data_IF_938873994292
#
_entry.id   IF_938873994292
#
_cell.length_a   1.000
_cell.length_b   1.000
_cell.length_c   1.000
_cell.angle_alpha   90.00
_cell.angle_beta   90.00
_cell.angle_gamma   90.00
#
_symmetry.space_group_name_H-M   'P 1'
#
loop_
_entity.id
_entity.type
_entity.pdbx_description
1 polymer ?
#
# COMPACT_ATOMS: atom_id res chain seq x y z
N UNK A 1 -25.35 3.11 -8.41
CA UNK A 1 -25.59 1.58 -7.33
C UNK A 1 -26.94 0.76 -7.73
N UNK A 2 -26.02 -0.20 -8.35
CA UNK A 2 -27.31 -1.21 -8.47
C UNK A 2 -27.20 -2.06 -7.43
N UNK A 3 -28.22 -2.40 -6.79
CA UNK A 3 -28.16 -3.26 -5.68
C UNK A 3 -28.62 -4.63 -6.30
N UNK A 4 -27.81 -5.86 -6.02
CA UNK A 4 -28.03 -7.64 -6.34
C UNK A 4 -29.45 -7.86 -5.39
N UNK A 5 -30.47 -8.57 -5.72
CA UNK A 5 -31.57 -9.27 -5.28
C UNK A 5 -31.20 -9.76 -3.85
N UNK A 6 -29.96 -10.39 -3.27
CA UNK A 6 -29.76 -10.76 -1.94
C UNK A 6 -29.55 -9.26 -0.82
N UNK A 7 -28.59 -7.86 -1.59
CA UNK A 7 -28.20 -6.81 -1.46
C UNK A 7 -30.07 -5.99 -1.19
N UNK A 8 -31.15 -6.44 -1.60
CA UNK A 8 -32.00 -5.70 -1.64
C UNK A 8 -32.96 -6.36 -0.54
N UNK A 9 -32.66 -7.63 -0.23
CA UNK A 9 -33.94 -8.83 0.52
C UNK A 9 -33.01 -8.45 1.63
N UNK A 10 -31.77 -7.89 2.28
CA UNK A 10 -30.85 -7.46 3.83
C UNK A 10 -31.29 -6.41 3.60
N UNK A 11 -31.82 -5.47 2.94
CA UNK A 11 -32.18 -4.32 3.21
C UNK A 11 -33.38 -4.44 3.69
N UNK A 12 -34.42 -4.71 2.72
CA UNK A 12 -35.90 -5.18 3.78
C UNK A 12 -35.89 -5.75 4.35
N UNK A 13 -34.52 -6.74 5.27
CA UNK A 13 -34.43 -7.17 6.27
C UNK A 13 -34.18 -6.08 7.38
N UNK A 14 -33.94 -4.92 7.39
CA UNK A 14 -33.48 -4.42 8.13
C UNK A 14 -31.93 -4.06 8.84
N UNK A 15 -31.35 -5.70 7.49
CA UNK A 15 -29.54 -5.19 7.89
C UNK A 15 -28.91 -4.16 7.11
N UNK A 16 -28.03 -4.41 7.41
CA UNK A 16 -27.10 -3.52 6.67
C UNK A 16 -26.34 -4.13 5.48
N UNK A 17 -27.00 -4.09 4.29
CA UNK A 17 -26.47 -4.52 3.33
C UNK A 17 -24.97 -3.67 2.84
N UNK A 18 -24.32 -4.91 2.14
CA UNK A 18 -23.65 -4.28 1.76
C UNK A 18 -23.36 -3.60 0.34
N UNK A 19 -22.40 -2.76 -0.15
CA UNK A 19 -22.50 -2.16 -1.60
C UNK A 19 -21.80 -3.38 -2.14
N UNK A 20 -23.26 -4.39 -2.86
CA UNK A 20 -22.94 -5.03 -3.94
C UNK A 20 -21.98 -4.25 -4.82
N UNK A 21 -20.89 -4.92 -5.33
CA UNK A 21 -19.73 -4.83 -6.40
C UNK A 21 -19.98 -5.22 -7.42
N UNK A 22 -19.64 -4.78 -9.33
CA UNK A 22 -20.19 -5.37 -10.22
C UNK A 22 -20.21 -6.89 -10.18
N UNK A 23 -18.59 -7.27 -10.01
CA UNK A 23 -17.92 -8.61 -9.77
C UNK A 23 -19.16 -9.64 -8.74
N UNK A 24 -19.66 -9.02 -8.18
CA UNK A 24 -20.44 -10.03 -6.95
C UNK A 24 -21.67 -10.50 -7.24
N UNK A 25 -22.07 -10.13 -8.76
CA UNK A 25 -23.20 -11.07 -9.32
C UNK A 25 -22.01 -11.90 -10.71
N UNK A 26 -21.10 -11.45 -11.06
CA UNK A 26 -20.42 -12.21 -12.61
C UNK A 26 -20.43 -14.07 -11.82
N UNK A 27 -20.86 -14.29 -13.06
CA UNK A 27 -21.11 -16.19 -13.04
C UNK A 27 -19.57 -16.70 -12.69
N UNK A 28 -19.00 -15.98 -13.67
CA UNK A 28 -17.49 -16.57 -13.62
C UNK A 28 -16.30 -17.70 -12.48
N UNK A 29 -16.59 -18.89 -12.96
CA UNK A 29 -15.70 -19.68 -11.98
C UNK A 29 -14.95 -19.05 -11.01
N UNK A 30 -14.93 -19.08 -9.64
CA UNK A 30 -13.89 -18.56 -8.89
C UNK A 30 -12.54 -18.92 -9.28
N UNK A 31 -12.50 -20.10 -9.65
CA UNK A 31 -10.88 -20.60 -10.11
C UNK A 31 -10.11 -19.88 -11.26
N UNK A 32 -11.69 -19.23 -12.36
CA UNK A 32 -10.74 -18.50 -13.53
C UNK A 32 -10.92 -16.97 -13.22
N UNK A 33 -11.49 -16.90 -12.10
CA UNK A 33 -11.30 -15.35 -11.70
C UNK A 33 -10.08 -15.12 -10.73
N UNK A 34 -9.88 -15.68 -9.88
CA UNK A 34 -8.23 -15.60 -9.37
C UNK A 34 -7.15 -16.34 -9.89
N UNK A 35 -7.12 -16.92 -11.16
CA UNK A 35 -6.46 -17.69 -11.58
C UNK A 35 -4.67 -17.11 -11.92
N UNK A 36 -5.23 -15.52 -11.55
CA UNK A 36 -3.56 -14.47 -11.95
C UNK A 36 -3.18 -14.85 -10.40
N UNK A 37 -3.90 -14.31 -9.39
CA UNK A 37 -3.99 -14.79 -7.68
C UNK A 37 -2.98 -15.67 -7.59
N UNK A 38 -3.27 -17.08 -7.96
CA UNK A 38 -3.01 -18.43 -7.38
C UNK A 38 -1.74 -18.60 -8.00
N UNK A 39 -1.16 -18.57 -9.73
CA UNK A 39 0.27 -18.30 -10.41
C UNK A 39 1.24 -17.32 -9.56
N UNK A 40 0.64 -16.05 -9.19
CA UNK A 40 1.28 -15.02 -8.15
C UNK A 40 1.48 -15.76 -6.66
N UNK A 41 0.68 -16.16 -6.35
CA UNK A 41 1.18 -16.70 -5.28
C UNK A 41 2.23 -17.74 -5.18
N UNK A 42 2.30 -18.67 -6.17
CA UNK A 42 3.54 -19.86 -6.83
C UNK A 42 4.88 -18.97 -6.99
N UNK A 43 4.73 -17.94 -8.07
CA UNK A 43 5.89 -17.29 -8.23
C UNK A 43 6.43 -17.09 -7.11
N UNK A 44 5.50 -16.10 -6.20
CA UNK A 44 6.25 -15.35 -4.82
C UNK A 44 7.03 -16.29 -4.03
N UNK A 45 6.40 -17.33 -4.04
CA UNK A 45 6.90 -18.55 -2.87
C UNK A 45 7.92 -18.89 -3.49
N UNK A 46 8.15 -19.41 -4.73
CA UNK A 46 9.34 -20.48 -5.66
C UNK A 46 10.86 -18.90 -5.58
N UNK A 47 10.40 -17.74 -6.11
CA UNK A 47 11.55 -16.81 -6.01
C UNK A 47 11.70 -16.13 -4.25
N UNK A 48 11.32 -16.75 -3.23
CA UNK A 48 12.08 -16.75 -1.66
C UNK A 48 11.44 -15.29 -1.61
N UNK A 49 10.94 -14.46 -1.83
CA UNK A 49 10.66 -13.19 -1.38
C UNK A 49 9.74 -13.51 -0.26
N UNK A 50 10.46 -12.63 0.64
CA UNK A 50 10.08 -12.66 1.89
C UNK A 50 9.08 -11.27 2.65
N UNK A 51 9.81 -10.33 1.93
CA UNK A 51 9.23 -8.86 2.48
C UNK A 51 7.24 -8.76 2.29
N UNK A 52 7.16 -8.33 3.11
CA UNK A 52 5.36 -8.16 2.98
C UNK A 52 4.85 -7.05 2.14
N UNK A 53 5.93 -5.82 1.98
CA UNK A 53 5.52 -4.60 0.80
C UNK A 53 6.34 -5.17 -0.16
N UNK A 54 6.11 -6.29 -0.67
CA UNK A 54 6.57 -6.59 -2.25
C UNK A 54 5.05 -7.91 -2.30
N UNK A 55 5.09 -8.88 -0.96
CA UNK A 55 3.97 -10.25 -1.40
C UNK A 55 2.96 -9.86 -1.85
N UNK A 56 2.37 -8.52 -0.41
CA UNK A 56 0.75 -7.93 -0.52
C UNK A 56 0.78 -7.10 -2.04
N UNK A 57 1.75 -6.05 -2.22
CA UNK A 57 1.32 -5.56 -3.41
C UNK A 57 0.87 -5.98 -4.48
N UNK A 58 2.02 -7.43 -4.85
CA UNK A 58 2.35 -8.08 -6.08
C UNK A 58 0.79 -9.55 -5.77
N UNK A 59 0.11 -9.75 -4.78
CA UNK A 59 -1.15 -10.90 -4.98
C UNK A 59 -2.33 -9.40 -4.83
N UNK A 60 -2.02 -8.53 -4.52
CA UNK A 60 -3.44 -7.68 -4.50
C UNK A 60 -3.47 -7.27 -5.79
N UNK A 61 -2.57 -6.71 -6.87
CA UNK A 61 -2.34 -6.73 -8.37
C UNK A 61 -3.11 -7.38 -9.07
N UNK A 62 -2.57 -8.79 -8.81
CA UNK A 62 -2.71 -10.29 -9.84
C UNK A 62 -4.18 -10.24 -9.02
N UNK A 63 -4.75 -10.41 -7.99
CA UNK A 63 -6.36 -10.33 -7.81
C UNK A 63 -6.95 -9.56 -8.04
N UNK A 64 -6.70 -8.03 -8.21
CA UNK A 64 -7.34 -7.20 -8.77
C UNK A 64 -7.63 -7.19 -9.79
N UNK A 65 -6.42 -7.42 -11.20
CA UNK A 65 -6.53 -7.90 -12.36
C UNK A 65 -7.60 -8.15 -13.20
N UNK A 66 -8.00 -9.17 -12.73
CA UNK A 66 -9.30 -9.84 -13.53
C UNK A 66 -10.33 -8.67 -13.47
N UNK A 67 -10.39 -7.80 -12.38
CA UNK A 67 -11.75 -6.51 -12.23
C UNK A 67 -11.58 -5.50 -12.58
N UNK A 68 -10.07 -4.95 -12.84
CA UNK A 68 -9.62 -3.58 -13.48
C UNK A 68 -8.82 -3.73 -14.83
N UNK A 69 -9.83 -3.51 -15.93
CA UNK A 69 -9.54 -3.99 -16.79
C UNK A 69 -8.19 -3.42 -17.32
N UNK A 70 -7.87 -1.92 -17.22
CA UNK A 70 -6.42 -1.45 -17.42
C UNK A 70 -5.37 -1.76 -16.98
N UNK A 71 -5.69 -2.18 -15.24
CA UNK A 71 -4.45 -2.96 -14.48
C UNK A 71 -3.93 -4.57 -15.30
N UNK A 72 -4.67 -5.06 -15.70
CA UNK A 72 -4.79 -6.54 -16.73
C UNK A 72 -4.11 -6.57 -17.70
N UNK A 73 -4.18 -5.32 -18.44
CA UNK A 73 -3.58 -4.86 -19.30
C UNK A 73 -1.93 -4.19 -19.96
N UNK A 74 -2.02 -3.52 -18.16
CA UNK A 74 -0.76 -2.90 -17.73
C UNK A 74 0.03 -4.11 -16.96
N UNK A 75 -0.44 -5.33 -16.16
CA UNK A 75 0.10 -6.45 -16.52
C UNK A 75 0.65 -7.49 -17.19
N UNK A 76 -0.34 -7.53 -18.35
CA UNK A 76 0.25 -8.26 -19.32
C UNK A 76 1.27 -7.98 -19.95
N UNK A 77 1.43 -6.31 -20.46
CA UNK A 77 2.53 -5.48 -21.09
C UNK A 77 3.66 -5.42 -20.18
N UNK A 78 3.78 -5.28 -18.74
CA UNK A 78 4.84 -5.79 -18.24
C UNK A 78 5.30 -6.90 -18.28
N UNK A 79 4.51 -7.49 -18.02
CA UNK A 79 5.04 -9.34 -18.55
C UNK A 79 5.83 -9.59 -19.35
N UNK A 80 5.49 -8.77 -20.45
CA UNK A 80 5.91 -9.28 -22.26
C UNK A 80 6.89 -8.18 -22.54
N UNK A 81 7.14 -6.91 -21.77
CA UNK A 81 8.34 -6.24 -22.25
C UNK A 81 9.52 -6.32 -21.53
N UNK A 82 10.71 -6.52 -22.18
CA UNK A 82 11.74 -7.16 -22.13
C UNK A 82 12.85 -6.00 -21.05
N UNK A 83 13.17 -6.26 -19.42
CA UNK A 83 13.59 -5.91 -18.67
C UNK A 83 14.83 -4.62 -19.13
N UNK A 84 14.70 -3.64 -19.31
CA UNK A 84 15.26 -2.92 -19.01
C UNK A 84 15.40 -1.58 -20.99
N UNK A 85 14.80 -2.50 -21.55
CA UNK A 85 14.26 -1.93 -22.90
C UNK A 85 13.17 -0.32 -22.37
N UNK A 86 13.09 0.59 -23.28
CA UNK A 86 11.99 1.79 -23.70
C UNK A 86 11.06 1.52 -22.93
N UNK A 87 10.49 0.43 -23.63
CA UNK A 87 9.41 0.20 -23.26
C UNK A 87 9.04 -0.35 -21.14
N UNK A 88 9.44 -0.92 -21.24
CA UNK A 88 9.85 -1.28 -19.64
C UNK A 88 9.78 -0.12 -18.77
N UNK A 89 10.81 1.03 -18.97
CA UNK A 89 11.16 2.09 -18.59
C UNK A 89 9.87 2.90 -18.56
N UNK A 90 8.84 3.00 -19.39
CA UNK A 90 7.78 3.60 -19.99
C UNK A 90 6.55 3.16 -18.84
N UNK A 91 6.87 2.37 -18.97
CA UNK A 91 5.89 0.95 -18.71
C UNK A 91 5.68 1.47 -16.75
N UNK A 92 6.88 1.39 -16.63
CA UNK A 92 7.16 1.43 -14.99
C UNK A 92 6.86 2.96 -14.64
N UNK A 93 7.15 4.01 -15.38
CA UNK A 93 7.10 5.39 -15.30
C UNK A 93 6.14 5.22 -15.06
N UNK A 94 4.57 4.81 -16.00
CA UNK A 94 3.18 5.01 -15.79
C UNK A 94 2.39 4.26 -14.38
N UNK A 95 3.19 3.40 -14.15
CA UNK A 95 2.74 2.20 -12.98
C UNK A 95 2.99 3.79 -11.63
N UNK A 96 4.22 4.26 -11.88
CA UNK A 96 4.56 5.15 -10.49
C UNK A 96 3.75 6.34 -10.94
N UNK A 97 3.00 6.89 -12.16
CA UNK A 97 2.02 8.13 -12.17
C UNK A 97 0.63 7.42 -11.48
N UNK A 98 0.31 6.85 -12.19
CA UNK A 98 -1.15 5.98 -11.53
C UNK A 98 -1.40 5.57 -10.10
N UNK A 99 -0.21 4.69 -9.81
CA UNK A 99 0.43 4.28 -8.15
C UNK A 99 1.33 4.97 -8.11
N UNK A 100 1.29 6.29 -6.64
CA UNK A 100 2.01 7.01 -6.19
C UNK A 100 2.79 6.30 -5.03
N UNK A 101 2.83 5.39 -4.31
CA UNK A 101 3.39 4.53 -3.63
C UNK A 101 3.96 3.04 -4.18
N UNK A 102 3.84 2.59 -5.44
CA UNK A 102 4.06 1.13 -5.84
C UNK A 102 5.39 1.41 -6.95
N UNK A 103 6.21 0.74 -7.30
CA UNK A 103 7.10 0.78 -8.07
C UNK A 103 7.38 -0.92 -8.71
N UNK A 104 7.39 -1.02 -9.96
CA UNK A 104 7.62 -2.50 -10.48
C UNK A 104 9.17 -2.80 -10.25
N UNK A 105 9.58 -3.52 -9.63
CA UNK A 105 11.26 -4.23 -9.41
C UNK A 105 11.55 -4.58 -10.41
N UNK A 106 10.25 -6.00 -11.07
CA UNK A 106 11.04 -7.10 -12.22
C UNK A 106 10.17 -7.30 -12.60
N UNK A 107 9.63 -8.55 -13.50
CA UNK A 107 9.05 -9.47 -13.66
C UNK A 107 9.91 -11.14 -13.77
N UNK A 108 9.24 -11.63 -13.06
CA UNK A 108 10.17 -13.36 -12.58
C UNK A 108 8.95 -14.29 -13.04
N UNK A 109 9.48 -14.86 -13.93
CA UNK A 109 8.31 -15.98 -14.41
C UNK A 109 7.14 -15.08 -14.94
N UNK A 110 7.17 -14.34 -15.64
CA UNK A 110 5.64 -13.84 -16.25
C UNK A 110 4.58 -13.23 -15.52
N UNK A 111 5.17 -12.89 -14.11
CA UNK A 111 4.55 -11.97 -13.24
C UNK A 111 5.01 -10.89 -13.02
N UNK A 112 4.80 -9.98 -12.70
CA UNK A 112 5.19 -8.27 -12.66
C UNK A 112 5.20 -8.50 -10.97
N UNK A 113 6.65 -8.06 -10.00
CA UNK A 113 6.72 -8.02 -8.48
C UNK A 113 6.46 -6.62 -8.29
N UNK A 114 6.17 -6.00 -8.25
CA UNK A 114 5.37 -4.46 -7.35
C UNK A 114 5.68 -5.03 -5.58
N UNK A 115 6.63 -3.81 -5.57
CA UNK A 115 6.69 -2.98 -4.22
C UNK A 115 6.10 -1.82 -3.52
N UNK A 116 5.33 -1.90 -2.42
CA UNK A 116 4.70 -0.75 -1.84
C UNK A 116 5.21 0.03 -0.80
N UNK A 117 5.90 1.41 -1.32
CA UNK A 117 6.64 2.23 -0.37
C UNK A 117 6.00 2.38 0.65
N UNK A 118 6.79 2.74 1.94
CA UNK A 118 6.01 2.53 3.36
C UNK A 118 5.87 4.18 3.88
N UNK A 119 6.24 5.11 2.54
CA UNK A 119 6.14 6.65 2.39
C UNK A 119 6.03 7.08 1.57
N UNK A 120 5.73 8.32 1.02
CA UNK A 120 5.58 9.23 -0.30
C UNK A 120 6.71 10.88 0.24
N UNK A 121 7.14 11.43 -0.60
CA UNK A 121 7.76 12.68 -0.59
C UNK A 121 7.39 13.06 -1.67
N UNK A 122 6.42 14.31 -1.37
CA UNK A 122 6.54 14.85 -2.43
C UNK A 122 6.67 16.63 -2.86
N UNK A 123 7.06 17.20 -3.43
CA UNK A 123 7.47 18.79 -3.53
C UNK A 123 5.91 19.72 -4.18
N UNK A 124 5.77 20.89 -3.11
CA UNK A 124 4.96 21.48 -3.92
C UNK A 124 5.32 22.96 -4.05
N UNK A 125 5.20 22.98 -5.59
CA UNK A 125 6.02 23.80 -6.05
C UNK A 125 4.77 25.19 -6.54
N UNK A 126 5.44 27.03 -6.14
CA UNK A 126 4.28 27.49 -6.06
C UNK A 126 4.27 27.81 -8.08
N UNK A 127 3.14 27.85 -8.91
CA UNK A 127 2.70 27.67 -9.82
C UNK A 127 3.45 28.38 -11.10
N UNK A 128 3.46 30.24 -10.29
CA UNK A 128 4.15 31.32 -11.00
C UNK A 128 5.53 31.07 -10.92
N UNK A 129 6.39 30.52 -10.29
CA UNK A 129 7.92 31.04 -10.31
C UNK A 129 8.16 29.67 -10.44
N UNK A 130 7.76 28.09 -9.91
CA UNK A 130 7.74 26.56 -10.22
C UNK A 130 9.20 26.38 -8.89
N UNK A 131 9.19 27.56 -7.92
CA UNK A 131 10.18 27.35 -6.54
C UNK A 131 8.96 26.24 -5.80
N UNK A 132 9.87 25.60 -5.23
CA UNK A 132 9.38 24.80 -4.01
C UNK A 132 8.66 25.17 -2.82
N UNK A 133 7.30 26.02 -2.99
CA UNK A 133 6.95 26.10 -1.57
C UNK A 133 7.28 25.17 -0.21
N UNK A 134 6.91 24.21 -0.37
CA UNK A 134 6.76 23.17 0.48
C UNK A 134 7.33 21.16 0.52
N UNK A 135 7.27 20.80 1.05
CA UNK A 135 7.57 19.30 1.18
C UNK A 135 6.74 18.60 1.65
N UNK A 136 5.93 17.49 1.54
CA UNK A 136 4.76 16.66 2.06
C UNK A 136 6.04 15.41 2.36
N UNK A 137 6.00 15.04 3.85
CA UNK A 137 6.34 13.57 3.77
C UNK A 137 4.70 12.75 4.35
N UNK A 138 4.68 12.11 3.28
CA UNK A 138 3.38 10.95 3.98
C UNK A 138 3.94 9.81 4.17
N UNK A 139 3.71 8.93 5.88
CA UNK A 139 4.38 7.70 6.08
C UNK A 139 2.75 6.88 5.99
N UNK A 140 3.18 5.98 6.08
CA UNK A 140 1.72 5.07 5.72
C UNK A 140 1.69 3.78 6.40
N UNK A 141 3.35 3.14 6.57
CA UNK A 141 3.77 2.15 7.62
C UNK A 141 4.96 2.44 8.46
N UNK A 142 4.68 1.55 9.59
CA UNK A 142 5.66 1.97 10.58
C UNK A 142 6.75 1.33 10.48
N UNK A 143 7.00 0.69 9.14
CA UNK A 143 8.58 0.27 8.75
C UNK A 143 8.85 1.28 8.41
N UNK A 144 8.46 2.44 7.85
CA UNK A 144 8.90 3.45 7.14
C UNK A 144 10.50 4.16 7.63
N UNK A 145 11.60 4.18 7.76
CA UNK A 145 12.67 4.35 8.30
C UNK A 145 13.02 5.58 8.13
N UNK A 146 13.49 6.31 9.32
CA UNK A 146 14.37 8.20 9.07
C UNK A 146 15.30 8.44 7.76
N UNK A 147 16.52 7.65 8.62
CA UNK A 147 17.12 7.18 6.87
C UNK A 147 16.81 7.42 5.62
N UNK A 148 15.96 6.40 4.99
CA UNK A 148 15.33 6.14 3.86
C UNK A 148 14.45 7.61 3.29
N UNK A 149 13.80 8.10 4.17
CA UNK A 149 12.93 9.62 3.90
C UNK A 149 14.12 10.14 3.73
N UNK A 150 14.84 10.89 4.62
CA UNK A 150 16.17 11.38 4.20
C UNK A 150 17.08 11.35 2.79
N UNK A 151 17.09 10.58 2.73
CA UNK A 151 17.62 10.01 1.13
C UNK A 151 16.86 10.51 0.19
N UNK A 152 15.23 10.21 0.57
CA UNK A 152 14.43 10.48 -0.91
C UNK A 152 13.95 11.79 -0.62
N UNK A 153 14.46 12.72 0.47
CA UNK A 153 14.32 13.93 0.68
C UNK A 153 14.79 14.86 -0.17
N UNK A 154 16.32 14.36 0.30
CA UNK A 154 17.86 14.93 -0.41
C UNK A 154 18.00 15.03 -1.76
N UNK A 155 17.52 13.39 -2.30
CA UNK A 155 17.36 13.22 -3.73
C UNK A 155 16.09 14.17 -4.63
N UNK A 156 15.07 14.21 -3.86
CA UNK A 156 13.84 15.74 -4.17
C UNK A 156 14.26 16.85 -4.34
N UNK A 157 15.41 17.23 -3.24
CA UNK A 157 15.45 18.89 -2.95
C UNK A 157 16.36 19.18 -4.46
N UNK A 158 17.59 17.92 -4.49
CA UNK A 158 18.69 18.11 -5.41
C UNK A 158 17.95 17.89 -7.06
N UNK A 159 16.80 17.36 -7.16
CA UNK A 159 16.06 17.53 -8.58
C UNK A 159 15.40 18.96 -9.03
N UNK A 160 15.28 19.44 -8.00
CA UNK A 160 14.39 20.53 -7.74
C UNK A 160 15.55 21.73 -7.91
N UNK A 161 16.65 21.35 -7.71
CA UNK A 161 17.78 22.73 -6.97
C UNK A 161 18.01 23.27 -6.25
N UNK A 162 16.93 23.00 -5.06
CA UNK A 162 16.92 23.46 -4.09
C UNK A 162 17.80 23.46 -2.76
N UNK A 163 18.77 24.75 -2.51
CA UNK A 163 19.44 24.62 -1.30
C UNK A 163 18.51 24.34 -0.05
N UNK A 164 19.38 23.67 1.00
CA UNK A 164 19.08 23.44 2.50
C UNK A 164 19.82 23.94 3.44
N UNK A 165 19.49 24.62 4.59
CA UNK A 165 20.51 24.69 5.77
C UNK A 165 19.91 23.99 7.39
N UNK A 166 21.18 23.69 7.94
CA UNK A 166 20.78 23.06 9.06
C UNK A 166 19.74 23.46 10.60
N UNK A 167 19.42 24.49 10.06
CA UNK A 167 18.74 25.59 11.08
C UNK A 167 17.53 26.22 10.96
N UNK A 168 17.07 25.86 9.41
CA UNK A 168 16.12 27.05 8.91
C UNK A 168 14.90 26.23 8.18
N UNK A 169 13.73 26.66 8.08
CA UNK A 169 12.73 25.93 8.01
C UNK A 169 11.66 25.25 8.93
N UNK A 170 10.04 25.20 8.63
CA UNK A 170 9.40 25.02 9.53
C UNK A 170 8.73 23.79 9.34
N UNK A 171 8.02 23.14 10.68
CA UNK A 171 7.43 21.67 9.90
C UNK A 171 5.78 22.16 10.49
N UNK A 172 5.12 21.25 10.11
CA UNK A 172 4.10 20.97 11.00
C UNK A 172 3.15 19.29 10.55
N UNK A 173 2.37 18.85 11.70
CA UNK A 173 2.21 17.42 11.05
C UNK A 173 0.73 17.47 11.68
N UNK A 174 0.01 16.06 10.63
CA UNK A 174 -1.27 15.32 10.48
C UNK A 174 -1.01 14.23 10.66
N UNK A 175 -1.49 13.49 12.05
CA UNK A 175 -2.12 12.05 12.01
C UNK A 175 -3.43 11.64 11.78
N UNK A 176 -3.44 11.03 10.87
CA UNK A 176 -5.31 10.22 10.79
C UNK A 176 -4.72 8.59 10.88
N UNK A 177 -6.31 7.99 10.93
CA UNK A 177 -6.02 6.31 10.68
C UNK A 177 -5.56 6.16 9.56
N UNK A 178 -4.72 5.09 9.64
CA UNK A 178 -3.38 4.76 8.37
C UNK A 178 -2.59 5.65 8.08
N UNK A 179 -2.55 6.34 7.89
CA UNK A 179 -1.39 7.62 7.54
C UNK A 179 -1.29 9.22 8.95
N UNK A 180 0.30 9.53 8.53
CA UNK A 180 0.95 10.48 9.31
C UNK A 180 1.65 11.31 8.03
N UNK A 181 1.43 12.79 7.98
CA UNK A 181 1.56 13.40 7.14
C UNK A 181 2.13 14.93 7.99
N UNK A 182 3.20 14.96 7.67
CA UNK A 182 4.76 15.67 8.22
C UNK A 182 4.61 16.90 6.94
N UNK A 183 4.72 18.02 6.77
CA UNK A 183 4.67 18.97 6.07
C UNK A 183 5.70 20.17 6.46
N UNK A 184 7.13 20.22 5.48
CA UNK A 184 7.91 20.88 5.84
C UNK A 184 7.87 22.05 4.69
N UNK A 185 8.43 23.69 5.13
CA UNK A 185 7.99 24.66 4.74
C UNK A 185 9.35 25.76 4.73
N UNK A 186 9.51 26.51 3.81
CA UNK A 186 10.57 27.43 4.09
C UNK A 186 10.31 28.49 5.38
N UNK A 187 9.65 28.86 5.79
CA UNK A 187 9.05 29.75 6.81
C UNK A 187 8.60 28.65 8.30
N UNK A 188 8.73 28.84 9.21
CA UNK A 188 7.62 28.49 10.18
C UNK A 188 6.45 29.20 10.40
N UNK A 189 5.43 28.31 10.23
CA UNK A 189 4.30 29.46 10.50
C UNK A 189 4.70 30.37 11.95
N UNK A 190 4.34 31.81 11.90
CA UNK A 190 4.29 32.60 12.80
C UNK A 190 3.05 31.92 14.38
N UNK A 191 2.96 30.82 14.17
CA UNK A 191 2.67 30.81 15.72
C UNK A 191 2.91 29.63 16.46
N UNK A 192 4.31 29.98 16.62
CA UNK A 192 4.71 29.10 17.68
C UNK A 192 6.21 29.75 18.31
N UNK A 193 5.96 31.12 18.28
CA UNK A 193 7.62 31.68 18.82
C UNK A 193 6.44 33.68 19.68
N UNK A 194 6.37 33.58 20.36
CA UNK A 194 5.74 35.13 21.29
C UNK A 194 6.78 35.93 20.97
N UNK A 195 8.08 35.29 21.11
CA UNK A 195 9.45 35.99 21.48
C UNK A 195 9.99 37.29 19.90
N UNK A 196 8.94 36.63 18.82
CA UNK A 196 9.39 37.03 17.95
C UNK A 196 8.08 38.48 17.03
N UNK A 197 7.55 38.93 17.68
CA UNK A 197 6.69 40.20 17.42
C UNK A 197 7.63 40.82 16.53
N UNK A 198 6.99 41.64 15.40
CA UNK A 198 7.98 42.48 14.96
C UNK A 198 8.82 42.40 13.08
N UNK A 199 9.12 41.22 13.09
CA UNK A 199 9.70 40.95 11.88
C UNK A 199 8.64 41.13 10.64
N UNK A 200 8.85 41.92 9.60
CA UNK A 200 7.99 41.72 8.01
C UNK A 200 8.40 40.33 7.55
N UNK A 201 6.82 40.20 6.57
CA UNK A 201 6.31 39.54 6.24
C UNK A 201 7.37 39.22 4.92
N UNK A 202 9.03 37.92 5.49
CA UNK A 202 9.58 37.58 4.14
C UNK A 202 8.86 36.91 3.13
N UNK A 203 8.53 37.43 1.79
CA UNK A 203 8.01 36.86 1.19
C UNK A 203 8.65 36.03 0.68
N UNK A 204 8.61 34.48 0.87
CA UNK A 204 9.25 33.62 0.10
C UNK A 204 9.05 33.14 -0.98
N UNK A 205 8.45 34.12 -1.92
CA UNK A 205 8.63 33.87 -3.25
C UNK A 205 9.92 34.62 -3.68
N UNK A 206 9.81 35.91 -3.01
CA UNK A 206 11.16 36.63 -3.33
C UNK A 206 12.33 36.13 -2.53
N UNK A 207 12.50 35.22 -1.92
CA UNK A 207 13.43 35.06 -0.82
C UNK A 207 13.94 33.51 -0.69
N UNK A 208 15.22 33.43 -1.70
CA UNK A 208 15.43 31.91 -2.08
C UNK A 208 15.70 30.71 -0.20
N UNK A 209 14.61 30.74 0.90
CA UNK A 209 14.64 30.38 1.96
C UNK A 209 14.81 29.20 2.14
N UNK A 210 16.09 28.34 2.86
CA UNK A 210 16.00 27.52 2.73
C UNK A 210 14.74 26.40 3.52
N UNK A 211 15.21 25.18 2.92
CA UNK A 211 14.23 23.93 3.74
C UNK A 211 15.19 23.66 4.41
N UNK A 212 14.74 22.47 5.55
CA UNK A 212 15.33 21.90 6.45
C UNK A 212 15.96 20.49 5.87
N UNK A 213 16.99 20.52 6.43
CA UNK A 213 18.29 19.60 6.43
C UNK A 213 17.94 18.07 6.20
N UNK A 214 18.14 17.10 5.18
CA UNK A 214 17.37 15.97 5.00
C UNK A 214 17.49 15.45 6.59
N UNK A 215 19.01 15.57 7.04
CA UNK A 215 19.19 14.51 8.38
C UNK A 215 18.10 14.88 9.48
N UNK A 216 18.09 16.57 9.98
CA UNK A 216 16.75 16.67 10.26
C UNK A 216 15.21 16.10 10.35
N UNK A 217 15.07 16.21 8.36
CA UNK A 217 13.63 15.65 8.22
C UNK A 217 13.55 13.90 9.03
N UNK A 218 14.66 13.17 8.51
CA UNK A 218 14.82 11.98 8.69
C UNK A 218 14.72 11.30 10.47
N UNK A 219 15.10 12.11 11.17
CA UNK A 219 15.32 12.36 12.66
C UNK A 219 14.13 12.34 13.17
N UNK A 220 13.24 13.39 12.96
CA UNK A 220 11.75 14.15 13.15
C UNK A 220 10.82 12.96 12.83
N UNK A 221 11.17 12.76 11.11
CA UNK A 221 10.32 11.85 11.26
C UNK A 221 10.00 10.02 11.45
N UNK A 222 11.24 10.22 12.01
CA UNK A 222 11.69 8.76 12.78
C UNK A 222 10.79 9.19 14.31
N UNK A 223 11.21 9.83 14.96
CA UNK A 223 10.83 10.47 16.36
C UNK A 223 9.19 10.35 15.88
N UNK A 224 8.45 11.39 15.11
CA UNK A 224 7.04 10.94 15.28
C UNK A 224 6.65 9.72 15.06
N UNK A 225 7.16 9.11 13.81
CA UNK A 225 6.59 7.59 13.46
C UNK A 225 6.59 6.85 15.59
N UNK A 226 7.76 7.17 15.79
CA UNK A 226 8.21 6.61 17.09
C UNK A 226 7.73 4.77 16.99
N UNK A 227 7.69 4.73 18.43
CA UNK A 227 7.35 2.94 18.46
C UNK A 227 5.79 2.73 19.47
N UNK A 228 5.56 1.85 19.20
CA UNK A 228 4.48 0.82 20.40
C UNK A 228 5.79 0.70 21.46
N UNK A 229 4.82 1.52 22.72
CA UNK A 229 5.33 0.63 23.56
C UNK A 229 3.78 0.31 24.78
N UNK A 230 4.10 -0.47 25.46
CA UNK A 230 3.00 -1.56 26.42
C UNK A 230 3.04 -0.71 27.65
N UNK A 231 3.85 0.59 28.59
CA UNK A 231 3.98 1.14 29.43
C UNK A 231 3.60 2.49 29.74
N UNK A 232 2.48 3.20 28.34
CA UNK A 232 2.09 4.28 28.69
C UNK A 232 3.03 5.41 28.26
N UNK A 233 4.45 5.06 27.72
CA UNK A 233 5.29 6.05 27.63
C UNK A 233 6.28 5.16 25.86
N UNK A 234 5.11 5.71 24.99
CA UNK A 234 5.36 5.42 23.20
C UNK A 234 5.15 6.81 23.01
N UNK A 235 5.90 7.69 22.92
CA UNK A 235 6.07 8.55 22.01
C UNK A 235 6.11 8.70 20.25
N UNK A 236 4.85 9.04 20.09
CA UNK A 236 4.91 8.68 18.18
C UNK A 236 3.51 8.16 17.59
N UNK A 237 3.36 8.23 16.51
CA UNK A 237 1.92 7.67 15.69
C UNK A 237 1.78 6.41 15.28
N UNK A 238 3.09 5.63 15.90
CA UNK A 238 2.73 3.92 15.29
C UNK A 238 1.97 3.45 15.45
N UNK A 239 1.14 3.61 16.45
CA UNK A 239 -0.27 3.01 17.06
C UNK A 239 -1.43 3.22 16.04
N UNK A 240 -1.57 4.53 14.91
CA UNK A 240 -2.33 4.97 14.07
C UNK A 240 -1.67 4.38 12.61
N UNK A 241 -0.59 4.47 12.32
CA UNK A 241 0.29 3.98 11.13
C UNK A 241 -0.19 2.25 10.63
N UNK A 242 -0.21 1.76 9.65
CA UNK A 242 -0.36 0.75 9.25
C UNK A 242 0.84 -0.16 8.83
N UNK A 243 1.17 -1.97 9.13
CA UNK A 243 2.12 -2.44 9.87
C UNK A 243 1.98 -2.66 11.14
N UNK A 244 2.80 -3.66 11.32
CA UNK A 244 2.71 -4.40 12.89
C UNK A 244 3.10 -3.50 14.37
N UNK A 245 2.01 -3.83 15.24
CA UNK A 245 2.83 -3.14 16.78
C UNK A 245 3.79 -3.89 17.30
N UNK A 246 3.97 -5.04 16.93
CA UNK A 246 5.38 -5.93 17.87
C UNK A 246 5.28 -7.16 16.92
N UNK A 247 6.43 -7.71 16.96
CA UNK A 247 7.28 -9.04 16.51
C UNK A 247 7.35 -9.07 15.04
N UNK A 248 7.97 -10.15 14.96
CA UNK A 248 8.86 -10.56 13.42
C UNK A 248 7.86 -10.61 12.30
N UNK A 249 8.54 -10.45 11.70
CA UNK A 249 8.28 -10.00 10.00
C UNK A 249 6.88 -11.43 9.52
N UNK A 250 6.50 -11.29 8.44
CA UNK A 250 5.35 -12.08 8.97
C UNK A 250 5.77 -13.24 7.94
N UNK A 251 6.00 -14.09 8.39
CA UNK A 251 5.98 -15.43 8.02
C UNK A 251 6.01 -15.57 6.63
N UNK A 252 6.67 -15.65 5.19
CA UNK A 252 6.11 -15.30 4.00
C UNK A 252 4.89 -16.79 3.72
N UNK A 253 5.47 -17.62 4.24
CA UNK A 253 4.54 -19.44 4.86
C UNK A 253 3.57 -19.21 4.89
N UNK A 254 2.94 -18.24 5.89
CA UNK A 254 1.58 -18.02 6.23
C UNK A 254 1.09 -17.00 5.72
N UNK A 255 2.01 -16.31 4.95
CA UNK A 255 1.27 -14.23 4.43
C UNK A 255 0.58 -14.95 3.29
N UNK A 256 1.40 -15.41 2.62
CA UNK A 256 1.25 -15.77 1.08
C UNK A 256 -0.34 -16.50 1.12
N UNK A 257 -0.31 -17.71 1.79
CA UNK A 257 -2.16 -18.14 1.22
C UNK A 257 -2.74 -17.07 2.20
N UNK A 258 -2.41 -16.63 3.24
CA UNK A 258 -3.51 -15.72 4.03
C UNK A 258 -4.14 -14.26 3.15
N UNK A 259 -3.04 -13.66 2.06
CA UNK A 259 -3.56 -13.04 1.04
C UNK A 259 -4.30 -13.80 0.25
N UNK A 260 -3.77 -14.91 0.07
CA UNK A 260 -5.33 -15.52 -1.42
C UNK A 260 -6.89 -15.55 -0.39
N UNK A 261 -6.40 -16.45 0.78
CA UNK A 261 -7.63 -16.43 1.24
C UNK A 261 -8.67 -15.60 1.42
N UNK A 262 -7.83 -14.07 1.98
CA UNK A 262 -8.53 -12.96 1.88
C UNK A 262 -9.07 -12.28 0.71
N UNK A 263 -8.84 -12.46 -0.32
CA UNK A 263 -9.10 -12.41 -1.56
C UNK A 263 -10.77 -13.37 -2.04
N UNK A 264 -10.26 -14.70 -1.99
CA UNK A 264 -10.85 -15.66 -2.57
C UNK A 264 -12.29 -15.61 -0.97
N UNK A 265 -11.93 -15.17 0.06
CA UNK A 265 -13.15 -15.54 0.88
C UNK A 265 -13.50 -13.62 1.07
N UNK A 266 -14.02 -13.16 -0.45
CA UNK A 266 -14.63 -12.10 -0.43
C UNK A 266 -14.08 -10.73 0.22
N UNK A 267 -12.71 -10.69 -0.03
CA UNK A 267 -12.25 -9.61 0.53
C UNK A 267 -12.17 -8.93 2.20
N UNK A 268 -11.92 -10.57 3.04
CA UNK A 268 -11.83 -10.39 4.39
C UNK A 268 -13.72 -11.08 5.05
N UNK A 269 -14.64 -11.02 4.43
CA UNK A 269 -15.80 -11.59 4.64
C UNK A 269 -15.46 -12.83 5.23
N UNK A 270 -14.55 -13.70 5.13
CA UNK A 270 -14.69 -15.01 5.50
C UNK A 270 -14.06 -15.00 7.12
N UNK A 271 -13.58 -13.56 7.73
CA UNK A 271 -13.71 -13.67 9.35
C UNK A 271 -14.62 -13.22 9.35
N UNK A 272 -15.83 -12.79 9.25
CA UNK A 272 -17.17 -12.45 9.87
C UNK A 272 -17.94 -13.58 9.48
N UNK A 273 -18.29 -13.95 8.18
CA UNK A 273 -19.12 -15.29 7.70
C UNK A 273 -18.40 -16.52 7.93
N UNK A 274 -18.37 -17.44 9.09
CA UNK A 274 -18.01 -18.32 9.28
C UNK A 274 -18.31 -19.99 8.50
N UNK A 275 -19.24 -19.24 7.63
CA UNK A 275 -19.41 -20.43 6.89
C UNK A 275 -19.00 -20.31 4.97
N UNK A 276 -18.24 -19.21 5.53
CA UNK A 276 -17.00 -18.98 3.84
C UNK A 276 -16.22 -19.69 4.25
N UNK A 277 -15.82 -20.04 5.03
CA UNK A 277 -14.58 -20.46 5.56
C UNK A 277 -14.18 -21.81 4.84
N UNK A 278 -15.33 -22.93 5.16
CA UNK A 278 -15.10 -24.20 4.33
C UNK A 278 -14.73 -24.32 2.45
N UNK A 279 -15.59 -23.31 2.08
CA UNK A 279 -15.56 -22.87 1.07
C UNK A 279 -14.32 -22.66 0.47
N UNK A 280 -13.68 -21.60 1.15
CA UNK A 280 -12.77 -21.03 0.73
C UNK A 280 -11.19 -21.88 1.29
N UNK A 281 -11.24 -22.53 2.04
CA UNK A 281 -10.40 -23.64 2.35
C UNK A 281 -10.01 -24.62 1.40
N UNK A 282 -11.43 -25.13 0.59
CA UNK A 282 -11.40 -26.33 -0.37
C UNK A 282 -10.67 -25.37 -1.51
N UNK A 283 -11.12 -24.21 -2.05
CA UNK A 283 -10.74 -23.71 -2.97
C UNK A 283 -9.15 -23.26 -2.97
N UNK A 284 -8.71 -23.11 -1.94
CA UNK A 284 -7.10 -23.02 -0.86
C UNK A 284 -6.49 -24.36 -1.38
N UNK A 285 -7.14 -25.82 -1.27
CA UNK A 285 -6.53 -27.17 -1.29
C UNK A 285 -6.48 -27.46 -2.72
N UNK A 286 -7.66 -26.68 -3.49
CA UNK A 286 -7.63 -27.26 -4.67
C UNK A 286 -6.42 -26.60 -5.72
N UNK A 287 -5.97 -25.31 -5.52
CA UNK A 287 -5.45 -24.16 -6.19
C UNK A 287 -4.13 -23.94 -5.97
N UNK A 288 -3.76 -24.35 -4.68
CA UNK A 288 -2.37 -23.90 -4.17
C UNK A 288 -1.67 -25.04 -3.74
N UNK A 289 -0.12 -25.29 -3.70
CA UNK A 289 0.66 -26.48 -4.28
C UNK A 289 0.78 -26.96 -2.69
N UNK A 290 1.04 -28.15 -2.12
CA UNK A 290 1.76 -28.87 -0.90
C UNK A 290 2.50 -27.72 0.17
N UNK A 291 3.42 -26.95 -0.40
CA UNK A 291 4.58 -26.52 0.29
C UNK A 291 4.03 -25.24 0.71
N UNK A 292 2.90 -24.46 0.02
CA UNK A 292 1.83 -23.44 0.29
C UNK A 292 1.03 -23.45 1.30
N UNK A 293 -0.01 -24.69 1.28
CA UNK A 293 -0.57 -25.50 2.40
C UNK A 293 -0.13 -26.02 3.39
N UNK A 294 1.11 -26.55 3.76
CA UNK A 294 1.78 -26.60 5.01
C UNK A 294 2.98 -26.02 4.69
N UNK A 295 3.18 -25.17 5.64
CA UNK A 295 4.17 -23.91 5.91
C UNK A 295 4.63 -24.66 6.86
N UNK A 296 5.96 -24.49 7.10
CA UNK A 296 7.44 -25.95 7.74
C UNK A 296 6.91 -26.72 8.04
N UNK A 297 6.05 -27.77 7.06
CA UNK A 297 5.22 -29.04 7.47
C UNK A 297 4.35 -29.28 8.03
N UNK A 298 3.28 -28.34 8.54
CA UNK A 298 2.25 -28.13 9.39
C UNK A 298 1.41 -27.45 8.33
N UNK A 299 0.37 -28.69 8.25
CA UNK A 299 -0.58 -28.26 7.46
C UNK A 299 -1.79 -27.14 7.97
N UNK A 300 -2.09 -26.35 6.98
CA UNK A 300 -3.04 -24.75 7.05
C UNK A 300 -4.35 -25.52 7.55
N UNK A 301 -4.57 -26.30 6.90
CA UNK A 301 -6.12 -27.18 6.61
C UNK A 301 -5.81 -28.36 6.85
N UNK A 302 -6.85 -29.32 8.50
CA UNK A 302 -7.01 -30.43 8.73
C UNK A 302 -7.62 -31.82 7.50
N UNK A 303 -7.07 -32.28 7.27
CA UNK A 303 -7.27 -33.46 6.42
C UNK A 303 -9.03 -34.21 6.71
N UNK A 304 -9.25 -33.89 7.51
CA UNK A 304 -11.30 -33.69 7.85
C UNK A 304 -11.79 -32.92 8.29
N UNK A 305 -12.31 -31.88 7.28
CA UNK A 305 -13.10 -30.60 7.67
C UNK A 305 -11.91 -29.39 7.68
N UNK A 306 -13.06 -28.09 8.26
CA UNK A 306 -12.38 -26.87 8.44
C UNK A 306 -12.43 -26.79 10.00
N UNK A 307 -11.40 -26.02 10.88
CA UNK A 307 -11.81 -25.63 12.18
C UNK A 307 -11.79 -23.96 12.48
N UNK A 308 -12.60 -23.14 12.38
CA UNK A 308 -12.53 -22.00 13.10
C UNK A 308 -11.36 -21.46 13.78
N UNK A 309 -10.74 -22.12 14.24
CA UNK A 309 -9.59 -22.57 15.29
C UNK A 309 -8.15 -21.97 14.54
N UNK A 310 -8.35 -22.82 13.33
CA UNK A 310 -6.99 -22.81 12.34
C UNK A 310 -6.17 -21.72 12.34
N UNK A 311 -5.28 -21.81 12.27
CA UNK A 311 -4.40 -20.39 12.19
C UNK A 311 -4.49 -19.56 11.27
N UNK A 312 -4.73 -19.75 10.28
CA UNK A 312 -5.02 -19.25 9.05
C UNK A 312 -5.80 -17.71 9.14
N UNK A 313 -7.12 -18.01 9.95
CA UNK A 313 -8.06 -17.19 9.60
C UNK A 313 -7.85 -15.93 10.74
N UNK A 314 -7.20 -16.41 11.88
CA UNK A 314 -6.52 -15.44 12.78
C UNK A 314 -5.62 -14.31 11.68
N UNK A 315 -4.50 -14.91 10.92
CA UNK A 315 -4.20 -14.55 10.37
C UNK A 315 -4.35 -14.13 9.31
N UNK A 316 -5.65 -14.00 8.33
CA UNK A 316 -6.50 -13.68 7.85
C UNK A 316 -6.94 -12.28 8.08
N UNK A 317 -7.28 -12.13 10.02
CA UNK A 317 -7.71 -10.78 10.09
C UNK A 317 -6.90 -9.80 10.53
N UNK A 318 -5.43 -10.41 10.66
CA UNK A 318 -4.17 -9.65 11.16
C UNK A 318 -3.99 -9.08 9.75
N UNK A 319 -4.16 -9.72 8.74
CA UNK A 319 -3.41 -8.68 7.33
C UNK A 319 -4.93 -7.75 6.84
N UNK A 320 -5.59 -8.25 7.23
CA UNK A 320 -6.39 -7.34 6.60
C UNK A 320 -6.30 -6.03 6.39
N UNK A 321 -5.64 -5.31 7.44
CA UNK A 321 -5.72 -3.97 7.01
C UNK A 321 -4.72 -3.06 6.57
N UNK A 322 -3.31 -4.30 5.91
CA UNK A 322 -2.55 -3.83 5.03
C UNK A 322 -3.06 -4.23 3.64
N UNK A 323 -3.95 -5.32 3.59
CA UNK A 323 -4.76 -5.60 1.97
C UNK A 323 -5.41 -4.25 1.80
N UNK A 324 -6.08 -3.91 2.82
CA UNK A 324 -7.42 -3.27 2.52
C UNK A 324 -6.55 -2.38 2.11
N UNK A 325 -5.72 -1.62 2.72
CA UNK A 325 -5.09 -0.20 2.19
C UNK A 325 -3.95 -0.23 0.87
N UNK A 326 -3.60 -1.54 0.50
CA UNK A 326 -2.91 -1.68 -0.98
C UNK A 326 -4.18 -1.56 -1.89
N UNK A 327 -5.49 -2.65 -1.83
CA UNK A 327 -6.43 -2.56 -2.54
C UNK A 327 -6.90 -1.36 -2.49
N UNK A 328 -7.20 -0.06 -1.93
CA UNK A 328 -7.80 0.91 -1.92
C UNK A 328 -7.23 2.00 -3.01
N UNK A 329 -5.86 1.77 -2.87
CA UNK A 329 -4.99 2.79 -3.65
C UNK A 329 -4.87 2.18 -5.26
N UNK A 330 -4.70 0.95 -5.49
CA UNK A 330 -5.52 0.54 -6.65
C UNK A 330 -6.45 0.40 -7.21
N UNK A 331 -7.41 1.20 -6.60
CA UNK A 331 -8.58 1.58 -6.95
C UNK A 331 -9.02 2.94 -6.87
N UNK A 332 -8.40 4.01 -6.12
CA UNK A 332 -8.63 5.30 -6.33
C UNK A 332 -7.03 5.71 -7.25
N UNK A 333 -6.12 4.76 -7.84
CA UNK A 333 -5.23 4.78 -8.87
C UNK A 333 -5.96 5.77 -10.00
N UNK A 334 -5.33 6.75 -9.86
CA UNK A 334 -5.88 7.73 -11.46
C UNK A 334 -5.08 6.96 -12.92
N UNK A 335 -5.73 6.32 -13.36
CA UNK A 335 -5.41 6.30 -14.85
C UNK A 335 -6.10 7.46 -15.66
N UNK A 336 -5.10 8.60 -15.88
CA UNK A 336 -5.55 9.62 -16.56
C UNK A 336 -6.53 9.55 -17.92
N UNK A 337 -5.49 10.19 -19.05
CA UNK A 337 -6.65 10.07 -20.07
C UNK A 337 -5.53 8.65 -20.82
N UNK A 338 -4.72 7.49 -20.16
CA UNK A 338 -4.57 6.34 -20.91
C UNK A 338 -5.65 5.88 -21.54
N UNK A 339 -6.77 5.84 -21.25
CA UNK A 339 -7.91 5.58 -22.38
C UNK A 339 -7.76 6.07 -23.79
N UNK A 340 -6.72 6.74 -24.33
CA UNK A 340 -5.95 6.79 -25.25
C UNK A 340 -4.70 5.90 -26.08
N UNK A 341 -4.50 5.24 -24.30
CA UNK A 341 -2.82 4.61 -25.09
C UNK A 341 -3.24 3.10 -25.12
N UNK A 342 -4.45 2.50 -25.18
CA UNK A 342 -4.68 1.18 -25.24
C UNK A 342 -6.00 1.28 -26.24
N UNK A 343 -5.62 1.31 -27.43
CA UNK A 343 -6.77 0.74 -28.31
C UNK A 343 -7.07 -0.44 -27.96
N UNK A 344 -8.62 -1.12 -27.89
CA UNK A 344 -9.64 -1.86 -27.64
C UNK A 344 -9.24 -3.36 -28.50
#
# INVERSE_FOLDING_TARGET
MSWCEECDERLRAGEVPRICEPWDTDPTPTEERYRALFRAAHVVRRAGIEDENKIIPTLALAARSFELTDLNIMRDRLAEAEAGSEEWRDLKGTVRRAFDTFEVLRVQDGVPIFYSRPFKVRAHVFQETGVVEKVVVEVYRRSAKGEEIGERYDAMLSKHGVSYESRQGGFGWHASTGRLQVVFHRLAPKSLDPLLEGRVEVNAEKNDLPLPHPGIVADLCEALIGTVSRKGKGSGFASVLGGRDRGRPFDPDYLIPAVVAWYVGGRGNVTRQHDLKPKVAKILRDNLDDDLLSPRGKRLFHDEGWDSGEYIWRFVKRISQPILRVDHELREGYFGPLGFLFPA
#
